data_IF_487122090644
#
_entry.id   IF_487122090644
#
_cell.length_a   1.000
_cell.length_b   1.000
_cell.length_c   1.000
_cell.angle_alpha   90.00
_cell.angle_beta   90.00
_cell.angle_gamma   90.00
#
_symmetry.space_group_name_H-M   'P 1'
#
loop_
_entity.id
_entity.type
_entity.pdbx_description
1 polymer ?
#
# COMPACT_ATOMS: atom_id res chain seq x y z
N UNK A 1 14.04 65.11 -22.75
CA UNK A 1 14.10 64.67 -22.39
C UNK A 1 13.60 63.57 -22.22
N UNK A 2 13.91 62.59 -22.07
CA UNK A 2 13.20 61.60 -21.99
C UNK A 2 13.21 61.07 -21.54
N UNK A 3 13.78 60.60 -21.74
CA UNK A 3 12.68 59.55 -21.32
C UNK A 3 13.16 58.37 -21.23
N UNK A 4 13.21 58.39 -21.11
CA UNK A 4 13.22 56.99 -20.53
C UNK A 4 12.96 56.44 -20.01
N UNK A 5 12.55 56.14 -20.52
CA UNK A 5 12.19 55.24 -20.48
C UNK A 5 11.67 54.11 -19.80
N UNK A 6 11.76 53.64 -19.33
CA UNK A 6 12.21 52.52 -19.50
C UNK A 6 11.57 51.61 -19.24
N UNK A 7 11.95 51.01 -19.40
CA UNK A 7 11.20 49.96 -19.87
C UNK A 7 11.96 48.92 -19.19
N UNK A 8 11.79 48.41 -18.99
CA UNK A 8 12.04 47.59 -18.26
C UNK A 8 11.56 46.65 -17.75
N UNK A 9 11.04 45.92 -17.60
CA UNK A 9 9.72 45.22 -17.21
C UNK A 9 10.08 44.20 -17.71
N UNK A 10 10.64 43.60 -18.54
CA UNK A 10 10.23 42.11 -18.96
C UNK A 10 10.79 41.26 -17.83
N UNK A 11 11.27 41.47 -17.23
CA UNK A 11 12.21 40.20 -15.86
C UNK A 11 11.14 39.43 -15.44
N UNK A 12 9.67 39.94 -15.01
CA UNK A 12 8.53 38.69 -14.73
C UNK A 12 8.38 37.43 -14.89
N UNK A 13 8.89 37.94 -16.27
CA UNK A 13 8.19 36.39 -17.33
C UNK A 13 9.10 35.05 -16.52
N UNK A 14 10.24 35.05 -16.24
CA UNK A 14 10.84 34.47 -15.86
C UNK A 14 10.72 33.17 -14.71
N UNK A 15 10.18 33.84 -13.87
CA UNK A 15 9.54 33.16 -12.22
C UNK A 15 8.42 31.93 -12.25
N UNK A 16 8.33 32.61 -13.31
CA UNK A 16 6.88 31.47 -13.23
C UNK A 16 6.53 30.01 -13.92
N UNK A 17 7.95 29.91 -14.40
CA UNK A 17 8.33 28.41 -15.32
C UNK A 17 8.16 27.60 -14.29
N UNK A 18 9.22 27.68 -13.47
CA UNK A 18 9.34 26.85 -12.21
C UNK A 18 8.56 26.40 -11.55
N UNK A 19 7.08 26.34 -11.04
CA UNK A 19 6.07 25.90 -10.48
C UNK A 19 5.86 24.48 -11.55
N UNK A 20 6.21 24.33 -12.28
CA UNK A 20 5.49 22.99 -13.11
C UNK A 20 6.43 21.92 -12.53
N UNK A 21 7.19 21.57 -12.03
CA UNK A 21 8.21 20.71 -11.88
C UNK A 21 8.30 19.57 -10.75
N UNK A 22 6.84 20.23 -10.01
CA UNK A 22 6.13 19.28 -8.55
C UNK A 22 5.25 18.56 -8.85
N UNK A 23 4.83 17.89 -10.42
CA UNK A 23 3.67 17.09 -10.41
C UNK A 23 4.38 15.74 -11.10
N UNK A 24 5.53 15.85 -11.19
CA UNK A 24 5.80 14.66 -11.69
C UNK A 24 6.07 13.48 -11.21
N UNK A 25 5.89 13.27 -9.53
CA UNK A 25 6.21 12.18 -8.98
C UNK A 25 5.05 11.14 -8.81
N UNK A 26 4.48 9.96 -9.44
CA UNK A 26 3.48 9.26 -8.79
C UNK A 26 4.08 7.78 -8.52
N UNK A 27 3.60 7.09 -7.70
CA UNK A 27 3.76 6.34 -6.90
C UNK A 27 2.65 5.01 -6.56
N UNK A 28 2.42 4.41 -7.13
CA UNK A 28 1.88 3.43 -7.16
C UNK A 28 1.16 2.39 -5.65
N UNK A 29 0.88 3.11 -4.54
CA UNK A 29 0.72 1.94 -3.30
C UNK A 29 -0.63 1.31 -3.08
N UNK A 30 -0.32 0.46 -2.79
CA UNK A 30 -1.58 -0.21 -1.95
C UNK A 30 -1.43 -0.31 -0.48
N UNK A 31 -2.57 0.30 0.21
CA UNK A 31 -2.85 0.56 1.98
C UNK A 31 -3.04 -0.91 2.26
N UNK A 32 -2.73 -1.96 3.01
CA UNK A 32 -3.29 -2.97 3.65
C UNK A 32 -3.88 -2.63 4.75
N UNK A 33 -4.57 -3.14 5.08
CA UNK A 33 -4.74 -3.47 6.56
C UNK A 33 -4.80 -4.74 7.18
N UNK A 34 -4.36 -5.69 8.25
CA UNK A 34 -4.64 -6.91 8.66
C UNK A 34 -5.80 -6.66 9.88
N UNK A 35 -6.81 -7.38 10.01
CA UNK A 35 -7.42 -7.30 11.30
C UNK A 35 -7.53 -8.83 11.45
N UNK A 36 -7.34 -8.90 13.08
CA UNK A 36 -7.38 -10.44 13.63
C UNK A 36 -8.97 -10.35 14.43
N UNK A 37 -9.79 -11.37 13.37
CA UNK A 37 -10.57 -11.56 14.07
C UNK A 37 -10.76 -13.24 14.66
N UNK A 38 -10.04 -13.52 14.38
CA UNK A 38 -9.90 -15.46 15.14
C UNK A 38 -10.19 -15.46 16.39
N UNK A 39 -10.28 -14.34 17.20
CA UNK A 39 -10.73 -14.65 18.17
C UNK A 39 -9.44 -14.90 19.68
N UNK A 40 -8.23 -14.81 19.31
CA UNK A 40 -7.03 -15.23 19.84
C UNK A 40 -5.71 -14.68 18.90
N UNK A 41 -4.93 -14.29 20.40
CA UNK A 41 -3.72 -13.76 19.62
C UNK A 41 -2.82 -14.65 18.76
N UNK A 42 -2.48 -14.39 17.71
CA UNK A 42 -1.82 -14.62 16.55
C UNK A 42 -0.19 -14.21 16.30
N UNK A 43 0.74 -14.69 15.99
CA UNK A 43 1.79 -15.17 15.84
C UNK A 43 2.96 -15.11 14.08
N UNK A 44 4.00 -14.04 14.33
CA UNK A 44 4.71 -14.19 13.18
C UNK A 44 3.99 -14.22 11.65
N UNK A 45 2.94 -13.18 12.15
CA UNK A 45 2.06 -12.94 10.48
C UNK A 45 2.70 -12.15 9.49
N UNK A 46 2.83 -12.86 8.07
CA UNK A 46 3.40 -12.82 7.35
C UNK A 46 2.68 -12.98 5.72
N UNK A 47 2.99 -11.56 5.20
CA UNK A 47 1.75 -11.42 4.41
C UNK A 47 2.69 -11.05 2.74
N UNK A 48 3.08 -12.36 2.27
CA UNK A 48 3.43 -12.35 0.71
C UNK A 48 3.34 -11.82 -0.13
N UNK A 49 3.74 -11.11 -0.93
CA UNK A 49 3.25 -10.65 -2.39
C UNK A 49 3.96 -10.59 -3.57
N UNK A 50 4.09 -10.41 -4.35
CA UNK A 50 5.30 -10.52 -5.53
C UNK A 50 6.20 -10.62 -5.70
N UNK A 51 6.69 -9.45 -5.01
CA UNK A 51 7.80 -9.00 -5.16
C UNK A 51 8.54 -8.56 -3.47
N UNK A 52 8.36 -8.93 -2.82
CA UNK A 52 8.44 -9.01 -1.01
C UNK A 52 7.12 -9.38 -0.40
N UNK A 53 7.46 -9.30 0.85
CA UNK A 53 6.68 -9.40 2.45
C UNK A 53 7.16 -8.69 2.99
N UNK A 54 5.68 -8.70 4.11
CA UNK A 54 5.69 -7.63 5.19
C UNK A 54 5.49 -8.37 6.32
N UNK A 55 5.38 -8.73 7.53
CA UNK A 55 4.81 -8.87 8.61
C UNK A 55 4.88 -8.00 9.96
N UNK A 56 4.42 -9.02 11.17
CA UNK A 56 4.47 -8.71 12.47
C UNK A 56 4.44 -9.59 13.18
N UNK A 57 5.42 -9.76 14.56
CA UNK A 57 5.87 -10.78 15.69
C UNK A 57 4.50 -11.14 16.10
N UNK A 58 3.49 -10.54 16.45
CA UNK A 58 2.03 -10.50 16.93
C UNK A 58 1.02 -9.67 16.78
N UNK A 59 0.02 -10.23 17.25
CA UNK A 59 -1.07 -9.62 16.49
C UNK A 59 -2.22 -10.17 17.81
N UNK A 60 -2.88 -8.54 18.60
CA UNK A 60 -3.64 -9.61 19.26
C UNK A 60 -4.87 -9.09 18.69
N UNK A 61 -5.52 -9.94 19.70
CA UNK A 61 -7.40 -10.58 19.27
C UNK A 61 -7.85 -8.77 18.90
N UNK A 62 -8.90 -8.40 18.24
CA UNK A 62 -9.08 -7.52 17.65
C UNK A 62 -8.47 -6.52 17.24
N UNK A 63 -7.09 -6.78 17.07
CA UNK A 63 -6.46 -5.18 16.90
C UNK A 63 -5.77 -5.59 14.95
N UNK A 64 -5.32 -4.37 14.76
CA UNK A 64 -4.92 -4.39 13.06
C UNK A 64 -3.62 -4.21 13.31
N UNK A 65 -3.03 -4.82 11.99
CA UNK A 65 -1.72 -4.19 11.82
C UNK A 65 -1.56 -3.35 9.97
N UNK A 66 -1.18 -2.41 10.15
CA UNK A 66 -1.39 -1.53 8.57
C UNK A 66 -0.43 -1.53 8.26
N UNK A 67 0.16 -1.85 6.48
CA UNK A 67 1.40 -1.48 5.82
C UNK A 67 1.07 -1.08 4.36
N UNK A 68 2.21 -0.03 3.82
CA UNK A 68 1.72 0.45 2.63
C UNK A 68 3.33 0.23 1.52
N UNK A 69 2.03 -0.62 0.48
CA UNK A 69 3.81 -1.02 -0.15
C UNK A 69 3.13 -0.95 -1.55
N UNK A 70 4.42 -1.36 -2.70
CA UNK A 70 4.09 -1.36 -4.18
C UNK A 70 4.57 -2.74 -4.60
N UNK A 71 3.27 -2.83 -5.45
CA UNK A 71 4.12 -4.67 -6.09
C UNK A 71 4.22 -4.20 -7.67
N UNK A 72 5.46 -5.03 -7.43
CA UNK A 72 6.92 -5.03 -8.65
C UNK A 72 6.27 -6.73 -9.21
N UNK A 73 5.72 -6.64 -10.64
CA UNK A 73 5.51 -7.87 -11.36
C UNK A 73 3.86 -8.25 -10.59
N UNK A 74 3.57 -9.26 -11.23
CA UNK A 74 2.15 -9.91 -11.02
C UNK A 74 2.17 -11.46 -10.42
N UNK A 75 1.29 -11.53 -9.22
CA UNK A 75 0.78 -12.48 -8.38
C UNK A 75 0.15 -12.81 -7.60
N UNK A 76 -0.20 -13.96 -6.94
CA UNK A 76 -1.19 -13.94 -5.58
C UNK A 76 -0.51 -13.68 -4.25
N UNK A 77 -1.07 -13.01 -3.91
CA UNK A 77 -0.84 -12.57 -2.12
C UNK A 77 -1.40 -13.94 -1.67
N UNK A 78 -0.20 -14.19 -1.01
CA UNK A 78 -0.55 -15.43 0.31
C UNK A 78 0.20 -14.76 1.75
N UNK A 79 -1.25 -15.04 2.83
CA UNK A 79 -0.76 -14.93 4.50
C UNK A 79 -0.80 -15.98 5.06
N UNK A 80 0.00 -15.93 5.56
CA UNK A 80 0.44 -17.03 7.13
C UNK A 80 0.71 -16.44 8.38
N UNK A 81 0.69 -17.61 9.23
CA UNK A 81 0.30 -17.24 10.20
C UNK A 81 0.31 -18.25 11.37
N UNK A 82 1.26 -17.90 12.99
CA UNK A 82 0.79 -19.23 13.75
C UNK A 82 -0.34 -18.94 14.62
N UNK A 83 -1.15 -19.62 14.68
CA UNK A 83 -2.51 -19.66 15.37
C UNK A 83 -1.88 -19.99 16.82
N UNK A 84 -3.11 -19.20 18.17
CA UNK A 84 -2.89 -19.86 19.49
C UNK A 84 -2.79 -21.26 19.76
N UNK A 85 -3.22 -22.05 18.56
CA UNK A 85 -2.93 -23.69 19.43
C UNK A 85 -1.21 -23.78 18.15
N UNK A 86 -1.02 -23.16 18.56
CA UNK A 86 0.60 -23.50 17.62
C UNK A 86 0.79 -24.09 16.11
N UNK A 87 -0.47 -23.81 15.73
CA UNK A 87 -0.43 -24.37 14.16
C UNK A 87 0.01 -23.23 13.00
N UNK A 88 0.25 -23.59 11.99
CA UNK A 88 0.45 -22.58 10.83
C UNK A 88 -0.51 -22.73 9.90
N UNK A 89 -0.84 -21.29 10.05
CA UNK A 89 -2.37 -21.16 8.64
C UNK A 89 -1.68 -20.60 7.76
N UNK A 90 -2.22 -21.22 6.42
CA UNK A 90 -1.72 -20.44 5.03
C UNK A 90 -2.98 -20.30 4.30
N UNK A 91 -3.00 -19.07 3.62
CA UNK A 91 -4.36 -18.97 3.15
C UNK A 91 -3.51 -18.19 2.14
N UNK A 92 -4.60 -18.36 0.47
CA UNK A 92 -3.88 -17.58 -1.00
C UNK A 92 -4.98 -16.45 -0.70
N UNK A 93 -4.48 -15.41 -1.54
CA UNK A 93 -5.32 -13.90 -1.44
C UNK A 93 -5.46 -13.75 -2.76
N UNK A 94 -6.16 -12.88 -3.20
CA UNK A 94 -6.27 -12.10 -4.70
C UNK A 94 -5.08 -12.12 -5.52
N UNK A 95 -4.89 -12.09 -6.79
CA UNK A 95 -3.77 -11.94 -7.24
C UNK A 95 -3.78 -10.27 -7.70
N UNK A 96 -2.52 -9.42 -7.41
CA UNK A 96 -1.92 -8.63 -7.45
C UNK A 96 -1.06 -8.23 -8.74
N UNK A 97 -1.59 -7.10 -9.37
CA UNK A 97 -0.64 -7.14 -10.69
C UNK A 97 0.30 -5.10 -10.06
N UNK A 98 1.12 -5.56 -11.21
CA UNK A 98 2.16 -4.42 -11.12
C UNK A 98 1.21 -2.78 -10.83
N UNK A 99 1.42 -2.09 -10.53
CA UNK A 99 1.23 -0.63 -10.77
C UNK A 99 -0.79 -0.19 -10.06
N UNK A 100 -0.97 -1.55 -9.58
CA UNK A 100 -2.17 -1.53 -9.10
C UNK A 100 -1.93 -0.32 -7.46
N UNK A 101 -3.25 0.49 -7.67
CA UNK A 101 -3.32 1.10 -6.38
C UNK A 101 -4.21 0.98 -5.46
N UNK A 102 -4.72 1.48 -4.41
CA UNK A 102 -6.04 1.19 -3.81
C UNK A 102 -5.91 1.14 -2.21
N UNK A 103 -6.95 -0.08 -1.57
CA UNK A 103 -6.48 -0.29 -0.70
C UNK A 103 -6.76 -2.22 -0.67
N UNK A 104 -6.47 -2.45 0.26
CA UNK A 104 -6.75 -3.63 0.21
C UNK A 104 -7.12 -4.29 1.99
N UNK A 105 -7.87 -5.07 2.27
CA UNK A 105 -8.75 -4.61 3.68
C UNK A 105 -8.54 -6.70 3.88
N UNK A 106 -7.84 -7.37 4.40
CA UNK A 106 -7.79 -8.52 4.86
C UNK A 106 -8.19 -8.60 6.19
N UNK A 107 -9.31 -9.54 6.59
CA UNK A 107 -10.11 -9.96 7.83
C UNK A 107 -9.52 -11.65 8.00
N UNK A 108 -8.71 -11.66 9.05
CA UNK A 108 -8.19 -13.27 9.70
C UNK A 108 -9.72 -13.57 10.47
N UNK A 109 -10.43 -14.46 10.24
CA UNK A 109 -11.33 -15.46 10.49
C UNK A 109 -11.38 -16.19 11.17
N UNK A 110 -11.97 -16.73 12.42
CA UNK A 110 -11.27 -18.39 13.13
C UNK A 110 -11.53 -19.29 12.19
N UNK A 111 -11.05 -20.52 12.67
CA UNK A 111 -10.65 -21.39 11.98
C UNK A 111 -9.89 -21.67 10.30
N UNK A 112 -8.61 -20.68 10.43
CA UNK A 112 -7.81 -20.45 9.45
C UNK A 112 -8.40 -20.03 8.16
N UNK A 113 -9.70 -18.81 8.29
CA UNK A 113 -10.22 -18.40 6.82
C UNK A 113 -9.84 -17.26 7.18
N UNK A 114 -9.97 -16.37 5.83
CA UNK A 114 -9.57 -14.99 5.62
C UNK A 114 -10.74 -14.66 4.44
N UNK A 115 -10.77 -13.28 4.55
CA UNK A 115 -11.56 -12.74 4.03
C UNK A 115 -10.66 -10.89 3.66
N UNK A 116 -10.70 -11.16 2.06
CA UNK A 116 -10.02 -10.42 1.33
C UNK A 116 -11.08 -9.42 0.53
N UNK A 117 -10.59 -8.35 1.28
CA UNK A 117 -12.00 -6.68 0.30
C UNK A 117 -10.83 -6.13 -0.48
N UNK A 118 -10.60 -5.80 -1.86
CA UNK A 118 -9.48 -5.56 -2.40
C UNK A 118 -10.50 -3.94 -3.19
N UNK A 119 -9.94 -2.71 -3.19
CA UNK A 119 -10.29 -1.82 -3.70
C UNK A 119 -9.35 -0.94 -4.66
N UNK A 120 -9.17 -1.63 -5.40
CA UNK A 120 -7.75 -1.40 -6.36
C UNK A 120 -8.02 -0.79 -7.58
N UNK A 121 -7.14 0.06 -8.51
CA UNK A 121 -7.06 0.01 -10.00
C UNK A 121 -7.44 -1.41 -10.62
N UNK A 122 -7.73 -1.02 -11.46
CA UNK A 122 -7.73 -2.38 -12.19
C UNK A 122 -5.73 -2.66 -13.15
N UNK A 123 -5.47 -3.90 -13.50
CA UNK A 123 -4.18 -3.85 -13.78
C UNK A 123 -4.08 -2.90 -15.07
N UNK A 124 -2.65 -2.48 -15.01
CA UNK A 124 -2.82 -1.06 -16.42
C UNK A 124 -2.03 -2.43 -17.71
#
# INVERSE_FOLDING_TARGET
MSRRTGLRSPLYVATLLSAFFFSACHSYHIDATIENRTGAPIQLLEVDYPSASFGVDSLAPEANFHYRFQVRGSGQLKVSYTAANGQTVQISGPTLAERQQGTLEIVLDPGGKAEFHPQLTPPA
#
